data_IF_176984453789
#
_entry.id   IF_176984453789
#
_cell.length_a   1.000
_cell.length_b   1.000
_cell.length_c   1.000
_cell.angle_alpha   90.00
_cell.angle_beta   90.00
_cell.angle_gamma   90.00
#
_symmetry.space_group_name_H-M   'P 1'
#
loop_
_entity.id
_entity.type
_entity.pdbx_description
1 polymer ?
#
# COMPACT_ATOMS: atom_id res chain seq x y z
N UNK A 1 -55.25 24.58 -28.35
CA UNK A 1 -55.85 23.71 -29.41
C UNK A 1 -55.85 22.36 -28.79
N UNK A 2 -56.22 22.15 -27.69
CA UNK A 2 -57.81 21.36 -27.51
C UNK A 2 -58.15 19.82 -27.82
N UNK A 3 -58.35 19.14 -26.97
CA UNK A 3 -59.06 18.13 -27.00
C UNK A 3 -58.01 16.59 -26.98
N UNK A 4 -58.34 15.84 -25.56
CA UNK A 4 -58.93 15.48 -24.80
C UNK A 4 -59.10 13.93 -25.27
N UNK A 5 -59.34 13.03 -24.18
CA UNK A 5 -59.59 11.54 -24.06
C UNK A 5 -60.58 11.05 -24.46
N UNK A 6 -60.26 9.44 -24.95
CA UNK A 6 -61.48 8.60 -24.56
C UNK A 6 -60.72 7.38 -23.99
N UNK A 7 -61.52 7.31 -22.67
CA UNK A 7 -61.45 6.06 -21.93
C UNK A 7 -62.49 4.75 -22.79
N UNK A 8 -61.99 3.32 -22.58
CA UNK A 8 -62.94 2.62 -22.87
C UNK A 8 -62.40 0.82 -21.92
N UNK A 9 -62.92 0.93 -20.30
CA UNK A 9 -62.81 -0.31 -19.86
C UNK A 9 -64.28 -1.04 -20.02
N UNK A 10 -64.03 -2.29 -20.24
CA UNK A 10 -65.14 -3.16 -20.33
C UNK A 10 -64.43 -4.65 -19.91
N UNK A 11 -63.89 -5.46 -18.78
CA UNK A 11 -64.50 -6.50 -17.89
C UNK A 11 -64.73 -7.45 -18.68
N UNK A 12 -64.26 -8.55 -17.76
CA UNK A 12 -65.02 -10.30 -17.50
C UNK A 12 -64.18 -11.10 -18.30
N UNK A 13 -64.12 -12.34 -17.27
CA UNK A 13 -63.39 -13.68 -16.45
C UNK A 13 -64.31 -14.47 -17.70
N UNK A 14 -63.64 -15.26 -18.29
CA UNK A 14 -63.32 -16.86 -18.36
C UNK A 14 -62.09 -17.68 -18.23
N UNK A 15 -62.23 -18.22 -16.78
CA UNK A 15 -61.28 -19.47 -16.57
C UNK A 15 -61.67 -20.53 -17.46
N UNK A 16 -60.57 -21.63 -18.34
CA UNK A 16 -60.62 -22.46 -18.44
C UNK A 16 -59.97 -23.64 -19.00
N UNK A 17 -59.07 -24.61 -18.32
CA UNK A 17 -58.20 -25.45 -18.95
C UNK A 17 -56.80 -25.59 -19.11
N UNK A 18 -55.78 -25.71 -18.77
CA UNK A 18 -55.04 -26.43 -17.72
C UNK A 18 -55.00 -27.60 -19.25
N UNK A 19 -53.77 -27.67 -19.72
CA UNK A 19 -53.15 -28.41 -20.43
C UNK A 19 -51.00 -28.87 -20.61
N UNK A 20 -50.76 -29.21 -19.42
CA UNK A 20 -49.50 -29.67 -19.37
C UNK A 20 -48.42 -29.67 -20.76
N UNK A 21 -47.65 -29.34 -21.10
CA UNK A 21 -46.41 -29.81 -21.84
C UNK A 21 -45.29 -28.95 -21.31
N UNK A 22 -44.35 -29.91 -20.65
CA UNK A 22 -42.88 -29.72 -19.89
C UNK A 22 -42.01 -28.89 -20.98
N UNK A 23 -41.25 -27.75 -20.31
CA UNK A 23 -40.13 -27.33 -21.27
C UNK A 23 -39.59 -26.94 -20.23
N UNK A 24 -37.84 -27.74 -20.41
CA UNK A 24 -37.07 -27.74 -19.39
C UNK A 24 -36.46 -26.40 -19.33
N UNK A 25 -36.76 -25.57 -18.44
CA UNK A 25 -35.54 -24.49 -17.88
C UNK A 25 -34.56 -24.67 -17.71
N UNK A 26 -33.32 -24.71 -18.54
CA UNK A 26 -32.04 -24.50 -18.55
C UNK A 26 -31.33 -23.10 -17.90
N UNK A 27 -31.33 -23.52 -16.30
CA UNK A 27 -30.68 -22.62 -15.68
C UNK A 27 -29.02 -22.84 -16.02
N UNK A 28 -28.59 -21.52 -16.90
CA UNK A 28 -26.98 -21.40 -17.05
C UNK A 28 -26.81 -20.75 -15.64
N UNK A 29 -26.00 -21.34 -14.89
CA UNK A 29 -25.04 -20.58 -13.82
C UNK A 29 -23.79 -20.38 -13.99
N UNK A 30 -23.36 -19.06 -14.98
CA UNK A 30 -22.11 -18.79 -14.72
C UNK A 30 -21.46 -18.55 -13.73
N UNK A 31 -20.80 -19.13 -12.94
CA UNK A 31 -20.29 -18.62 -11.39
C UNK A 31 -18.50 -17.99 -12.23
N UNK A 32 -18.70 -17.17 -12.26
CA UNK A 32 -17.56 -15.91 -12.03
C UNK A 32 -16.53 -16.42 -11.40
N UNK A 33 -16.06 -17.16 -11.40
CA UNK A 33 -14.48 -17.35 -9.81
C UNK A 33 -13.47 -16.49 -10.93
N UNK A 34 -13.75 -15.21 -10.40
CA UNK A 34 -13.00 -13.91 -9.97
C UNK A 34 -11.89 -14.66 -9.00
N UNK A 35 -10.55 -15.16 -9.76
CA UNK A 35 -9.42 -15.04 -8.78
C UNK A 35 -8.76 -13.96 -8.03
N UNK A 36 -8.65 -13.82 -6.73
CA UNK A 36 -7.86 -12.71 -6.66
C UNK A 36 -6.96 -13.25 -6.45
N UNK A 37 -5.91 -12.75 -7.12
CA UNK A 37 -4.18 -13.00 -7.55
C UNK A 37 -4.35 -12.43 -6.55
N UNK A 38 -3.95 -12.62 -5.34
CA UNK A 38 -3.24 -11.96 -3.97
C UNK A 38 -1.56 -12.15 -4.04
N UNK A 39 -0.99 -10.38 -4.68
CA UNK A 39 0.10 -10.50 -4.73
C UNK A 39 1.03 -11.30 -3.86
N UNK A 40 1.89 -11.85 -4.38
CA UNK A 40 2.85 -12.88 -3.98
C UNK A 40 3.69 -11.91 -2.58
N UNK A 41 3.04 -11.48 -1.52
CA UNK A 41 4.27 -11.21 -0.64
C UNK A 41 5.72 -12.09 -0.54
N UNK A 42 5.97 -11.82 -0.88
CA UNK A 42 7.79 -12.36 -0.50
C UNK A 42 7.87 -12.73 0.62
N UNK A 43 8.09 -13.82 1.08
CA UNK A 43 8.08 -14.41 2.28
C UNK A 43 9.23 -14.13 3.19
N UNK A 44 8.89 -13.89 4.79
CA UNK A 44 9.48 -13.17 5.45
C UNK A 44 10.39 -14.74 5.94
N UNK A 45 11.51 -14.75 6.33
CA UNK A 45 12.13 -15.76 6.99
C UNK A 45 11.84 -16.38 8.39
N UNK A 46 11.88 -17.73 8.71
CA UNK A 46 11.46 -18.00 10.31
C UNK A 46 12.05 -17.10 10.54
N UNK A 47 13.16 -16.59 10.93
CA UNK A 47 13.60 -15.33 12.26
C UNK A 47 12.57 -14.35 11.61
N UNK A 48 11.80 -14.48 11.10
CA UNK A 48 11.19 -12.79 10.84
C UNK A 48 11.59 -11.89 10.43
N UNK A 49 12.96 -12.35 9.72
CA UNK A 49 13.39 -11.03 8.67
C UNK A 49 13.29 -10.89 7.54
N UNK A 50 13.19 -9.79 6.70
CA UNK A 50 12.71 -9.75 5.20
C UNK A 50 14.07 -9.47 4.30
N UNK A 51 14.36 -9.94 3.36
CA UNK A 51 15.29 -9.65 2.82
C UNK A 51 15.08 -9.08 1.45
N UNK A 52 15.39 -8.09 0.97
CA UNK A 52 15.33 -7.96 -0.61
C UNK A 52 16.35 -8.56 -1.28
N UNK A 53 15.72 -9.23 -2.51
CA UNK A 53 16.79 -9.90 -3.26
C UNK A 53 16.93 -9.24 -4.69
N UNK A 54 17.61 -8.87 -4.89
CA UNK A 54 18.75 -8.12 -6.72
C UNK A 54 19.10 -9.46 -7.25
N UNK A 55 18.43 -9.30 -8.50
CA UNK A 55 19.15 -10.18 -9.69
C UNK A 55 18.40 -11.78 -9.66
N UNK A 56 18.73 -12.32 -11.03
CA UNK A 56 17.46 -13.66 -11.08
C UNK A 56 18.94 -14.72 -11.23
N UNK A 57 20.24 -14.69 -10.24
CA UNK A 57 21.47 -15.55 -10.00
C UNK A 57 21.01 -16.62 -9.05
N UNK A 58 21.75 -17.76 -9.19
CA UNK A 58 21.51 -18.62 -7.60
C UNK A 58 21.64 -18.47 -6.57
N UNK A 59 22.72 -17.10 -6.54
CA UNK A 59 23.16 -16.85 -5.41
C UNK A 59 23.19 -15.18 -5.40
N UNK A 60 21.91 -14.77 -5.67
CA UNK A 60 21.57 -13.17 -5.48
C UNK A 60 22.08 -12.61 -4.57
N UNK A 61 22.10 -11.29 -4.74
CA UNK A 61 22.66 -10.29 -3.33
C UNK A 61 21.34 -10.15 -2.72
N UNK A 62 21.54 -10.11 -1.12
CA UNK A 62 20.01 -9.84 -0.36
C UNK A 62 20.73 -8.85 0.46
N UNK A 63 19.39 -7.61 0.31
CA UNK A 63 19.50 -6.87 1.57
C UNK A 63 18.49 -7.05 2.69
N UNK A 64 18.80 -6.98 3.85
CA UNK A 64 17.61 -8.12 4.61
C UNK A 64 17.65 -6.91 5.84
N UNK A 65 16.29 -7.15 6.66
CA UNK A 65 15.90 -6.23 7.79
C UNK A 65 16.69 -6.69 8.90
N UNK A 66 17.45 -5.15 10.11
CA UNK A 66 18.29 -6.00 11.13
C UNK A 66 17.33 -6.57 12.51
N UNK A 67 16.47 -6.54 11.99
CA UNK A 67 15.12 -7.20 13.01
C UNK A 67 13.65 -7.53 12.27
N UNK A 68 13.01 -8.37 13.32
CA UNK A 68 11.50 -9.01 12.61
C UNK A 68 10.86 -8.07 12.09
N UNK A 69 10.18 -8.05 10.92
CA UNK A 69 9.04 -7.36 10.27
C UNK A 69 7.66 -7.28 10.63
N UNK A 70 6.93 -6.56 11.10
CA UNK A 70 5.80 -6.57 11.23
C UNK A 70 4.93 -7.78 10.06
N UNK A 71 4.00 -8.31 11.09
CA UNK A 71 2.86 -9.61 10.47
C UNK A 71 2.18 -9.44 9.08
N UNK A 72 2.10 -10.04 8.45
CA UNK A 72 1.17 -10.22 6.79
C UNK A 72 -0.05 -8.76 6.92
N UNK A 73 -0.58 -9.81 8.34
CA UNK A 73 -2.12 -9.10 8.53
C UNK A 73 -1.79 -7.20 9.16
N UNK A 74 -0.70 -7.09 10.07
CA UNK A 74 -0.33 -5.66 10.32
C UNK A 74 0.07 -5.01 9.05
N UNK A 75 0.58 -5.62 8.21
CA UNK A 75 0.87 -5.08 6.81
C UNK A 75 -0.07 -4.44 5.72
N UNK A 76 -1.36 -5.51 5.64
CA UNK A 76 -2.60 -5.47 5.33
C UNK A 76 -3.34 -4.29 5.65
N UNK A 77 -3.02 -4.05 7.20
CA UNK A 77 -3.98 -3.23 7.75
C UNK A 77 -3.36 -1.79 7.29
N UNK A 78 -1.68 -1.32 7.72
CA UNK A 78 -0.91 -0.42 7.28
C UNK A 78 -1.17 0.08 5.42
N UNK A 79 -1.37 -1.00 4.41
CA UNK A 79 -1.73 -0.98 3.36
C UNK A 79 -2.99 -0.43 2.99
N UNK A 80 -4.07 0.14 3.72
CA UNK A 80 -5.52 0.41 3.70
C UNK A 80 -4.97 1.82 3.90
N UNK A 81 -4.25 2.47 4.26
CA UNK A 81 -3.58 3.79 4.38
C UNK A 81 -4.93 5.16 4.65
N UNK A 82 -5.73 3.94 6.24
CA UNK A 82 -6.41 4.66 6.32
C UNK A 82 -6.11 5.71 7.32
N UNK A 83 -6.92 6.93 7.58
CA UNK A 83 -6.65 8.05 8.56
C UNK A 83 -6.79 7.94 9.68
N UNK A 84 -6.51 7.98 10.80
CA UNK A 84 -6.33 8.04 12.19
C UNK A 84 -6.86 9.68 12.50
N UNK A 85 -8.14 9.91 12.98
CA UNK A 85 -8.27 11.54 13.52
C UNK A 85 -7.39 11.81 14.88
N UNK A 86 -7.20 10.75 15.71
CA UNK A 86 -6.01 11.27 16.59
C UNK A 86 -4.77 11.69 16.54
N UNK A 87 -4.15 11.03 15.68
CA UNK A 87 -2.86 11.37 15.13
C UNK A 87 -2.66 11.28 13.78
N UNK A 88 -1.44 11.90 13.77
CA UNK A 88 -0.60 11.79 11.94
C UNK A 88 -0.05 10.58 11.50
N UNK A 89 -0.22 10.23 10.34
CA UNK A 89 0.71 8.91 9.93
C UNK A 89 1.23 9.22 8.14
N UNK A 90 2.50 9.40 9.18
CA UNK A 90 3.80 9.22 8.04
C UNK A 90 4.02 8.18 7.26
N UNK A 91 3.89 7.83 6.14
CA UNK A 91 4.67 6.74 5.65
C UNK A 91 6.00 6.79 4.69
N UNK A 92 7.04 6.38 5.18
CA UNK A 92 8.13 6.15 5.06
C UNK A 92 8.23 5.40 3.78
N UNK A 93 8.88 5.92 2.41
CA UNK A 93 8.90 4.84 1.09
C UNK A 93 9.90 4.52 0.92
N UNK A 94 11.09 4.20 0.50
CA UNK A 94 12.21 3.25 0.00
C UNK A 94 11.74 2.72 -1.43
N UNK A 95 11.39 2.86 -2.29
CA UNK A 95 11.05 2.18 -3.47
C UNK A 95 11.05 2.80 -4.83
N UNK A 96 12.19 3.80 -5.18
CA UNK A 96 12.63 4.33 -5.87
C UNK A 96 13.52 3.72 -7.40
N UNK A 97 13.65 3.68 -8.89
CA UNK A 97 14.39 3.37 -9.16
C UNK A 97 15.80 3.57 -8.94
N UNK A 98 16.47 2.17 -9.08
CA UNK A 98 18.38 2.07 -8.84
C UNK A 98 18.37 1.54 -7.49
N UNK A 99 17.47 1.95 -6.39
CA UNK A 99 18.00 1.30 -5.07
C UNK A 99 17.97 0.00 -4.97
N UNK A 100 19.20 -0.48 -4.69
CA UNK A 100 19.07 -2.15 -4.93
C UNK A 100 19.71 -3.01 -3.47
N UNK A 101 21.20 -2.23 -2.92
CA UNK A 101 21.97 -3.02 -2.12
C UNK A 101 21.87 -2.17 -0.70
N UNK A 102 21.36 -0.97 -0.29
CA UNK A 102 22.27 -0.66 1.47
C UNK A 102 21.51 -0.81 1.95
N UNK A 103 21.21 -0.92 3.16
CA UNK A 103 20.49 -0.09 4.63
C UNK A 103 20.80 0.72 4.90
N UNK A 104 19.42 2.06 5.16
CA UNK A 104 19.78 3.14 4.99
C UNK A 104 18.98 3.90 6.64
N UNK A 105 19.44 3.97 7.34
CA UNK A 105 18.81 3.95 9.11
C UNK A 105 18.54 5.49 8.67
N UNK A 106 17.41 5.55 8.60
CA UNK A 106 16.39 7.01 9.11
C UNK A 106 16.27 7.09 10.37
N UNK A 107 16.55 8.18 11.03
CA UNK A 107 16.23 9.03 12.51
C UNK A 107 14.69 9.75 12.13
N UNK A 108 13.95 9.30 13.38
CA UNK A 108 12.48 10.71 13.56
C UNK A 108 12.84 10.79 14.74
N UNK A 109 12.98 12.36 14.53
CA UNK A 109 13.21 13.10 16.02
C UNK A 109 14.56 12.28 16.45
N UNK A 110 13.92 12.26 18.24
CA UNK A 110 15.05 12.01 19.32
C UNK A 110 15.05 10.48 19.25
N UNK A 111 13.98 9.91 19.16
CA UNK A 111 13.24 8.71 19.82
C UNK A 111 13.09 7.60 19.24
N UNK A 112 12.67 8.09 17.62
CA UNK A 112 12.46 6.97 16.44
C UNK A 112 13.48 6.78 15.41
N UNK A 113 13.74 5.11 15.08
CA UNK A 113 14.63 4.92 14.15
C UNK A 113 13.82 3.78 12.63
N UNK A 114 13.98 3.93 11.44
CA UNK A 114 13.61 2.78 11.14
C UNK A 114 15.33 2.29 10.02
N UNK A 115 15.65 1.26 10.45
CA UNK A 115 16.61 0.56 8.83
C UNK A 115 16.40 0.15 7.95
N UNK A 116 16.06 1.38 6.86
CA UNK A 116 15.49 1.12 5.60
C UNK A 116 16.08 -0.24 4.72
N UNK A 117 15.61 -0.44 3.37
CA UNK A 117 15.88 -1.27 2.84
C UNK A 117 15.51 -1.42 1.45
N UNK A 118 16.07 -1.29 0.77
CA UNK A 118 15.53 -0.88 -1.09
C UNK A 118 13.63 -2.16 -0.82
N UNK A 119 13.06 -1.45 -1.40
CA UNK A 119 11.40 -2.04 -1.84
C UNK A 119 10.77 -2.29 -0.37
N UNK A 120 11.13 -1.33 0.74
CA UNK A 120 10.53 -1.20 2.45
C UNK A 120 9.61 0.42 2.47
N UNK A 121 9.05 -0.03 3.39
CA UNK A 121 7.37 1.03 3.73
C UNK A 121 7.60 0.89 5.30
N UNK A 122 7.78 1.94 6.15
CA UNK A 122 7.56 1.98 7.51
C UNK A 122 6.20 3.08 7.88
N UNK A 123 5.41 2.74 8.63
CA UNK A 123 4.01 3.32 9.14
C UNK A 123 4.78 4.35 10.33
N UNK A 124 4.81 5.00 10.82
CA UNK A 124 5.12 5.79 11.66
C UNK A 124 4.05 6.90 12.26
N UNK A 125 3.36 6.50 13.29
CA UNK A 125 2.17 7.62 14.11
C UNK A 125 3.32 8.35 15.01
N UNK A 126 2.58 9.47 14.32
CA UNK A 126 2.93 10.80 15.52
C UNK A 126 1.84 11.61 15.69
N UNK A 127 2.50 12.86 16.76
CA UNK A 127 1.39 13.98 17.13
C UNK A 127 1.36 14.70 15.94
N UNK A 128 0.05 15.53 15.99
CA UNK A 128 0.32 16.50 14.80
C UNK A 128 1.27 18.05 15.10
N UNK A 129 2.06 18.58 14.41
CA UNK A 129 2.93 19.28 14.54
C UNK A 129 4.22 19.07 13.52
N UNK A 130 5.50 19.93 13.87
CA UNK A 130 6.80 19.59 13.05
C UNK A 130 7.58 18.50 13.55
N UNK A 131 8.05 17.44 12.67
CA UNK A 131 9.19 16.48 12.66
C UNK A 131 10.14 16.27 11.82
N UNK A 132 11.25 16.20 12.46
CA UNK A 132 12.32 15.75 11.60
C UNK A 132 12.80 14.57 11.50
N UNK A 133 12.61 14.36 9.75
CA UNK A 133 13.68 13.34 9.82
C UNK A 133 15.03 13.61 9.52
N UNK A 134 16.09 12.46 9.65
CA UNK A 134 17.38 12.64 8.84
C UNK A 134 17.83 11.61 8.72
N UNK A 135 18.92 11.54 7.85
CA UNK A 135 19.82 10.09 7.30
C UNK A 135 21.19 10.82 6.65
N UNK A 136 22.26 9.98 7.65
CA UNK A 136 23.77 10.05 6.80
C UNK A 136 23.93 8.99 5.99
N UNK A 137 24.70 9.20 4.81
CA UNK A 137 25.27 8.75 3.70
C UNK A 137 26.84 8.99 3.55
N UNK A 138 27.71 8.40 3.70
CA UNK A 138 28.86 8.58 3.52
C UNK A 138 29.51 10.09 4.01
N UNK A 139 28.96 10.64 5.28
CA UNK A 139 29.15 11.71 6.05
C UNK A 139 28.01 13.12 5.14
N UNK A 140 27.57 12.83 4.20
CA UNK A 140 26.59 13.76 3.78
C UNK A 140 25.20 13.43 4.37
N UNK A 141 24.65 14.17 5.41
CA UNK A 141 23.67 14.39 6.04
C UNK A 141 22.54 14.99 5.39
N UNK A 142 21.45 14.10 5.47
CA UNK A 142 20.28 14.57 4.79
C UNK A 142 19.44 15.04 5.68
N UNK A 143 18.28 16.10 5.77
CA UNK A 143 17.37 16.56 6.60
C UNK A 143 15.89 16.68 5.91
N UNK A 144 15.10 16.26 6.47
CA UNK A 144 13.30 17.15 6.11
C UNK A 144 12.91 17.53 7.16
N UNK A 145 12.10 18.32 6.86
CA UNK A 145 11.19 18.61 7.88
C UNK A 145 10.02 18.46 7.22
N UNK A 146 8.68 18.00 8.59
CA UNK A 146 7.39 17.58 7.72
C UNK A 146 6.39 18.16 8.85
N UNK A 147 5.59 19.52 8.57
CA UNK A 147 4.04 19.63 9.34
C UNK A 147 3.13 18.76 9.05
N UNK A 148 2.86 17.96 9.78
CA UNK A 148 1.51 16.67 9.89
C UNK A 148 0.60 17.70 10.69
N UNK A 149 -0.73 17.63 10.24
CA UNK A 149 -2.15 17.57 11.11
C UNK A 149 -2.86 16.18 11.62
N UNK A 150 -3.83 16.57 12.32
CA UNK A 150 -4.38 15.36 13.10
C UNK A 150 -5.21 14.83 11.86
N UNK A 151 -5.14 13.74 11.62
CA UNK A 151 -5.91 12.95 10.51
C UNK A 151 -5.17 12.79 9.25
N UNK A 152 -3.79 13.53 9.54
CA UNK A 152 -3.33 13.41 8.25
C UNK A 152 -2.75 12.02 7.71
N UNK A 153 -2.58 11.41 6.30
CA UNK A 153 -1.99 10.48 5.98
C UNK A 153 -0.87 11.29 4.86
N UNK A 154 -0.22 11.03 5.46
CA UNK A 154 1.19 11.88 4.20
C UNK A 154 2.18 10.88 3.51
N UNK A 155 3.26 10.66 2.87
CA UNK A 155 3.87 10.12 2.11
C UNK A 155 5.24 10.88 1.93
N UNK A 156 6.26 9.96 2.85
CA UNK A 156 7.87 10.99 2.28
C UNK A 156 8.68 9.76 1.71
N UNK A 157 9.79 10.11 0.59
CA UNK A 157 10.03 9.24 -0.13
C UNK A 157 11.46 9.57 0.49
N UNK A 158 12.31 8.52 -0.09
CA UNK A 158 13.84 8.20 -0.07
C UNK A 158 13.91 7.81 -1.35
N UNK A 159 14.97 8.61 -2.17
CA UNK A 159 15.33 8.53 -3.62
C UNK A 159 16.80 8.16 -3.34
N UNK A 160 16.97 6.66 -3.81
CA UNK A 160 18.07 6.13 -3.66
C UNK A 160 18.60 5.60 -4.97
N UNK A 161 19.88 6.11 -5.20
CA UNK A 161 20.35 5.31 -7.27
C UNK A 161 21.98 5.11 -6.53
N UNK A 162 22.16 4.31 -7.37
CA UNK A 162 23.47 3.22 -7.31
C UNK A 162 23.62 3.36 -8.78
N UNK A 163 25.14 3.44 -8.92
CA UNK A 163 26.07 3.03 -10.06
C UNK A 163 27.32 3.09 -10.06
N UNK A 164 28.25 2.39 -10.71
CA UNK A 164 29.56 1.83 -11.17
C UNK A 164 30.16 2.02 -9.84
N UNK A 165 30.27 3.72 -9.59
CA UNK A 165 31.34 4.10 -8.84
C UNK A 165 30.59 4.42 -7.32
N UNK A 166 29.36 3.94 -6.95
CA UNK A 166 28.83 4.67 -5.84
C UNK A 166 27.63 4.72 -5.67
N UNK A 167 26.73 5.14 -4.78
CA UNK A 167 25.40 5.45 -4.14
C UNK A 167 25.10 6.57 -3.76
N UNK A 168 24.10 7.40 -3.66
CA UNK A 168 23.62 8.43 -3.84
C UNK A 168 21.93 8.55 -2.94
N UNK A 169 21.87 9.11 -1.58
CA UNK A 169 20.15 9.01 -1.18
C UNK A 169 20.36 10.43 -0.89
N UNK A 170 18.90 11.16 -1.23
CA UNK A 170 18.03 12.28 -1.10
C UNK A 170 16.94 11.90 -0.84
N UNK A 171 16.07 13.01 -0.19
CA UNK A 171 14.60 12.97 -0.19
C UNK A 171 13.81 13.50 -1.66
N UNK A 172 12.64 12.64 -1.80
CA UNK A 172 12.22 13.06 -2.87
C UNK A 172 10.78 13.17 -2.60
N UNK A 173 10.56 14.87 -2.92
CA UNK A 173 9.37 15.22 -3.77
C UNK A 173 8.38 14.52 -4.33
N UNK A 174 7.73 13.67 -3.96
CA UNK A 174 6.63 12.92 -4.98
C UNK A 174 5.40 13.15 -5.09
N UNK A 175 4.89 13.00 -6.38
CA UNK A 175 3.42 13.14 -6.18
C UNK A 175 2.89 12.19 -5.48
N UNK A 176 1.78 12.52 -5.32
CA UNK A 176 0.81 11.32 -3.49
C UNK A 176 0.70 9.91 -4.45
N UNK A 177 0.22 10.02 -5.38
CA UNK A 177 -0.33 8.99 -6.36
C UNK A 177 0.79 7.72 -6.63
N UNK A 178 1.73 8.72 -6.88
CA UNK A 178 3.29 7.56 -7.29
C UNK A 178 3.59 6.87 -6.37
N UNK A 179 3.94 7.81 -5.17
CA UNK A 179 4.45 7.32 -3.85
C UNK A 179 3.38 6.57 -3.16
N UNK A 180 2.02 6.54 -3.05
CA UNK A 180 1.02 5.22 -2.70
C UNK A 180 1.06 4.54 -3.44
N UNK A 181 1.61 4.56 -4.65
CA UNK A 181 1.97 2.88 -5.47
C UNK A 181 2.48 2.85 -5.61
N UNK A 182 4.09 2.92 -4.86
CA UNK A 182 5.18 2.46 -4.85
C UNK A 182 5.41 1.93 -3.57
N UNK A 183 4.30 2.53 -2.22
CA UNK A 183 4.46 2.40 -0.62
C UNK A 183 3.53 0.71 -1.15
N UNK A 184 2.19 0.58 -2.06
CA UNK A 184 1.75 -0.51 -1.78
C UNK A 184 2.45 -1.97 -2.57
N UNK A 185 3.56 -1.52 -3.22
CA UNK A 185 4.76 -2.45 -3.74
C UNK A 185 5.65 -2.58 -2.85
N UNK A 186 5.90 -2.23 -1.68
CA UNK A 186 7.06 -1.99 -0.91
C UNK A 186 6.24 -3.08 0.60
N UNK A 187 7.55 -3.97 1.18
CA UNK A 187 7.28 -4.85 2.40
C UNK A 187 7.32 -3.52 3.43
N UNK A 188 5.97 -3.95 4.47
CA UNK A 188 6.02 -3.40 6.08
C UNK A 188 7.20 -3.73 6.78
N UNK A 189 8.11 -3.15 6.93
CA UNK A 189 9.48 -3.49 7.95
C UNK A 189 9.27 -2.89 9.51
N UNK A 190 8.37 -1.79 9.54
CA UNK A 190 8.89 -0.95 11.10
C UNK A 190 6.80 -0.55 10.80
N UNK A 191 6.20 -0.45 11.80
CA UNK A 191 5.14 0.33 12.03
C UNK A 191 5.70 1.14 13.71
N UNK A 192 5.68 2.48 13.90
CA UNK A 192 6.30 3.20 15.27
C UNK A 192 4.73 3.81 15.58
N UNK A 193 5.04 3.86 16.70
CA UNK A 193 4.29 4.89 17.39
C UNK A 193 5.22 5.70 18.22
N UNK A 194 5.00 7.07 18.04
CA UNK A 194 6.06 8.41 18.58
C UNK A 194 5.05 9.33 19.19
N UNK A 195 5.20 9.93 20.79
CA UNK A 195 4.66 10.67 21.21
C UNK A 195 5.34 11.77 21.51
#
# INVERSE_FOLDING_TARGET
>A
MCRTCITGTTTEDAAVRQQQRSSLILISVVVALGGCAAASTRSVQPDGVYCYRIGKSYRPQLTCTNSAVPSDALEAEAKRFAADPGVATLYLVRNRWADTRNVLPVQIGQDGRVDTIPRSLARIRLPPGSHRLSFDWQGQGQVQTVELRAGEVRFLEIDGSLWAWGSSYGWADGDTEGARSRALKSKLIADLRLH
#
